data_IF_792176839399
#
_entry.id   IF_792176839399
#
_cell.length_a   1.000
_cell.length_b   1.000
_cell.length_c   1.000
_cell.angle_alpha   90.00
_cell.angle_beta   90.00
_cell.angle_gamma   90.00
#
_symmetry.space_group_name_H-M   'P 1'
#
loop_
_entity.id
_entity.type
_entity.pdbx_description
1 polymer ?
#
# COMPACT_ATOMS: atom_id res chain seq x y z
N UNK A 1 19.21 20.58 -3.49
CA UNK A 1 18.20 20.29 -2.92
C UNK A 1 18.89 18.99 -1.90
N UNK A 2 19.00 19.19 -0.64
CA UNK A 2 19.86 17.99 -0.38
C UNK A 2 18.76 16.86 -0.30
N UNK A 3 19.42 15.66 -0.55
CA UNK A 3 18.94 13.79 -0.10
C UNK A 3 17.76 14.03 0.23
N UNK A 4 18.38 14.42 1.64
CA UNK A 4 16.89 14.15 2.50
C UNK A 4 15.61 15.13 1.98
N UNK A 5 15.59 16.48 1.05
CA UNK A 5 14.59 16.83 0.95
C UNK A 5 14.23 16.11 -0.62
N UNK A 6 14.53 15.70 -0.78
CA UNK A 6 13.89 14.70 -2.29
C UNK A 6 13.09 13.76 -1.50
N UNK A 7 13.92 13.16 -0.59
CA UNK A 7 13.15 11.53 0.11
C UNK A 7 11.93 11.92 0.89
N UNK A 8 11.69 13.48 1.75
CA UNK A 8 10.29 13.59 1.69
C UNK A 8 9.37 13.79 0.99
N UNK A 9 9.78 14.46 -0.06
CA UNK A 9 9.09 15.12 -0.62
C UNK A 9 8.42 13.93 -1.87
N UNK A 10 9.22 12.48 -1.72
CA UNK A 10 8.83 11.41 -2.33
C UNK A 10 7.99 10.93 -1.33
N UNK A 11 8.39 10.99 -0.11
CA UNK A 11 7.18 10.02 0.74
C UNK A 11 5.96 11.07 1.27
N UNK A 12 5.69 12.23 0.98
CA UNK A 12 4.94 13.08 1.21
C UNK A 12 4.04 13.48 -0.04
N UNK A 13 3.95 12.77 -1.24
CA UNK A 13 3.07 12.77 -2.05
C UNK A 13 3.20 14.17 -2.80
N UNK A 14 4.68 15.09 -2.90
CA UNK A 14 4.97 15.78 -3.57
C UNK A 14 4.28 15.92 -5.20
N UNK A 15 4.04 17.27 -5.67
CA UNK A 15 3.12 16.82 -6.89
C UNK A 15 4.24 16.67 -8.09
N UNK A 16 5.72 17.05 -8.26
CA UNK A 16 6.93 17.47 -8.63
C UNK A 16 7.15 15.84 -8.50
N UNK A 17 7.18 15.07 -7.44
CA UNK A 17 7.36 13.88 -7.68
C UNK A 17 6.35 12.25 -7.16
N UNK A 18 4.88 12.74 -7.68
CA UNK A 18 4.24 12.11 -7.07
C UNK A 18 4.44 10.80 -8.28
N UNK A 19 4.37 10.96 -9.53
CA UNK A 19 4.59 9.84 -10.62
C UNK A 19 5.66 8.84 -10.10
N UNK A 20 7.15 9.52 -10.02
CA UNK A 20 7.96 8.61 -9.06
C UNK A 20 7.58 7.94 -7.97
N UNK A 21 7.10 8.52 -7.17
CA UNK A 21 6.73 7.79 -5.57
C UNK A 21 6.39 6.60 -6.32
N UNK A 22 4.55 6.68 -6.70
CA UNK A 22 3.89 6.03 -7.67
C UNK A 22 4.50 4.70 -8.28
N UNK A 23 5.55 4.79 -9.09
CA UNK A 23 6.40 3.77 -9.59
C UNK A 23 6.95 3.48 -8.64
N UNK A 24 7.56 3.55 -8.00
CA UNK A 24 8.58 3.47 -7.10
C UNK A 24 8.10 2.54 -5.99
N UNK A 25 6.56 2.69 -5.51
CA UNK A 25 5.86 2.04 -4.92
C UNK A 25 5.03 0.78 -5.26
N UNK A 26 4.63 0.90 -6.11
CA UNK A 26 4.32 0.13 -7.06
C UNK A 26 5.01 -0.79 -7.53
N UNK A 27 6.24 -1.23 -7.44
CA UNK A 27 7.58 -1.93 -7.84
C UNK A 27 8.00 -2.29 -6.54
N UNK A 28 8.01 -1.82 -5.23
CA UNK A 28 7.99 -1.87 -3.64
C UNK A 28 7.16 -3.04 -3.44
N UNK A 29 5.84 -3.06 -3.68
CA UNK A 29 4.59 -3.53 -3.29
C UNK A 29 4.46 -4.96 -4.22
N UNK A 30 5.15 -4.93 -5.57
CA UNK A 30 5.01 -5.82 -6.38
C UNK A 30 6.46 -7.13 -5.97
N UNK A 31 7.30 -6.04 -5.48
CA UNK A 31 8.64 -7.19 -4.85
C UNK A 31 8.13 -8.08 -3.38
N UNK A 32 7.62 -7.21 -2.29
CA UNK A 32 6.77 -7.74 -1.15
C UNK A 32 5.77 -8.87 -1.33
N UNK A 33 4.88 -8.58 -2.34
CA UNK A 33 3.93 -9.87 -3.03
C UNK A 33 4.84 -10.72 -3.30
N UNK A 34 5.95 -10.61 -4.58
CA UNK A 34 6.50 -11.86 -4.35
C UNK A 34 7.15 -12.52 -3.51
N UNK A 35 7.88 -12.09 -2.66
CA UNK A 35 8.36 -12.51 -1.40
C UNK A 35 7.04 -13.40 -0.18
N UNK A 36 6.24 -12.75 -0.04
CA UNK A 36 5.32 -13.00 0.50
C UNK A 36 4.81 -14.41 -0.33
N UNK A 37 4.44 -14.05 -1.30
CA UNK A 37 3.90 -15.74 -2.12
C UNK A 37 5.27 -16.52 -1.96
N UNK A 38 6.51 -15.97 -2.21
CA UNK A 38 7.64 -17.52 -1.73
C UNK A 38 7.72 -18.27 -0.64
N UNK A 39 7.00 -17.36 0.63
CA UNK A 39 6.63 -17.49 2.02
C UNK A 39 5.38 -17.99 2.19
N UNK A 40 4.78 -18.16 1.35
CA UNK A 40 3.32 -18.85 0.77
C UNK A 40 3.48 -20.49 0.37
N UNK A 41 4.05 -20.05 -0.09
CA UNK A 41 4.50 -21.24 -0.85
C UNK A 41 4.75 -22.70 -0.54
N UNK A 42 5.18 -22.23 0.74
CA UNK A 42 5.60 -24.14 1.33
C UNK A 42 4.33 -24.56 2.64
N UNK A 43 3.09 -23.26 2.71
CA UNK A 43 1.98 -24.01 3.86
C UNK A 43 2.53 -23.42 5.03
N UNK A 44 3.00 -22.26 5.44
CA UNK A 44 2.98 -21.82 6.75
C UNK A 44 3.44 -22.38 8.25
N UNK A 45 4.47 -23.39 7.73
CA UNK A 45 4.94 -25.08 8.83
C UNK A 45 5.57 -24.11 9.96
N UNK A 46 5.34 -22.92 10.43
CA UNK A 46 5.76 -22.54 11.30
C UNK A 46 5.31 -21.25 11.71
N UNK A 47 4.67 -21.14 12.84
CA UNK A 47 4.64 -19.76 13.19
C UNK A 47 5.05 -18.14 13.40
N UNK A 48 6.33 -18.62 13.25
CA UNK A 48 7.48 -17.39 12.49
C UNK A 48 6.75 -17.10 11.12
N UNK A 49 6.43 -18.04 10.19
CA UNK A 49 6.41 -17.54 8.93
C UNK A 49 5.12 -16.86 8.77
N UNK A 50 4.21 -17.22 9.24
CA UNK A 50 2.59 -16.97 9.67
C UNK A 50 2.80 -15.52 10.03
N UNK A 51 3.45 -15.30 11.28
CA UNK A 51 3.62 -13.65 11.68
C UNK A 51 4.20 -13.05 10.38
N UNK A 52 5.32 -13.22 9.74
CA UNK A 52 6.04 -12.91 8.77
C UNK A 52 5.23 -12.41 7.87
N UNK A 53 4.50 -13.26 6.99
CA UNK A 53 3.17 -13.60 6.41
C UNK A 53 2.59 -12.02 6.40
N UNK A 54 1.94 -11.91 7.78
CA UNK A 54 1.32 -11.07 8.85
C UNK A 54 2.12 -9.71 7.96
N UNK A 55 3.07 -9.89 8.49
CA UNK A 55 3.74 -8.69 8.58
C UNK A 55 3.90 -7.30 7.37
N UNK A 56 4.52 -8.62 6.55
CA UNK A 56 4.44 -8.10 4.77
C UNK A 56 3.28 -8.27 4.12
N UNK A 57 1.95 -8.10 5.03
CA UNK A 57 0.55 -8.26 4.69
C UNK A 57 0.30 -6.55 4.88
N UNK A 58 0.28 -6.57 6.21
CA UNK A 58 0.21 -5.29 6.87
C UNK A 58 1.06 -3.87 6.60
N UNK A 59 2.29 -4.15 6.65
CA UNK A 59 3.43 -3.10 6.16
C UNK A 59 3.20 -2.13 4.91
N UNK A 60 2.66 -2.48 3.82
CA UNK A 60 2.79 -1.63 2.72
C UNK A 60 1.22 -0.94 3.00
N UNK A 61 0.19 -1.10 3.79
CA UNK A 61 -1.10 -0.56 3.76
C UNK A 61 -0.80 0.25 4.89
N UNK A 62 0.21 0.26 6.01
CA UNK A 62 0.72 0.86 6.93
C UNK A 62 1.54 2.08 6.33
N UNK A 63 2.29 2.15 5.50
CA UNK A 63 3.55 2.76 5.07
C UNK A 63 2.55 3.77 4.17
N UNK A 64 2.04 3.28 3.43
CA UNK A 64 0.66 4.08 2.49
C UNK A 64 -0.01 4.71 2.86
N UNK A 65 -0.70 4.66 4.11
CA UNK A 65 -1.77 5.35 5.20
C UNK A 65 -0.54 6.36 5.89
N UNK A 66 0.53 6.45 6.12
CA UNK A 66 1.39 6.90 6.58
C UNK A 66 2.18 8.28 5.99
N UNK A 67 1.96 7.44 4.42
CA UNK A 67 2.10 8.43 3.47
C UNK A 67 1.11 9.18 2.45
N UNK A 68 -0.29 9.23 2.83
CA UNK A 68 -1.21 9.80 2.61
C UNK A 68 -1.58 10.71 3.71
N UNK A 69 -1.74 10.55 4.92
CA UNK A 69 -1.27 11.18 6.10
C UNK A 69 -0.56 12.29 6.06
N UNK A 70 0.84 12.46 5.72
CA UNK A 70 2.01 13.33 5.51
C UNK A 70 1.80 14.37 4.28
N UNK A 71 0.68 13.83 3.04
CA UNK A 71 0.81 14.47 2.10
C UNK A 71 -0.35 15.20 2.08
N UNK A 72 -1.22 15.04 3.05
CA UNK A 72 -2.37 15.76 3.31
C UNK A 72 -1.68 17.02 4.55
N UNK A 73 -0.84 16.64 5.22
CA UNK A 73 -0.47 17.75 6.25
C UNK A 73 0.65 18.89 5.27
N UNK A 74 1.45 18.43 4.68
CA UNK A 74 1.98 19.05 3.43
C UNK A 74 1.24 19.77 2.44
N UNK A 75 0.51 19.22 2.16
CA UNK A 75 -0.04 19.88 0.78
C UNK A 75 -2.00 19.68 1.09
N UNK A 76 -2.56 20.31 2.56
CA UNK A 76 -4.03 19.76 2.13
C UNK A 76 -5.14 19.98 1.05
N UNK A 77 -3.79 21.27 0.26
CA UNK A 77 -5.02 21.52 -0.81
C UNK A 77 -5.25 20.44 -2.16
N UNK A 78 -4.83 19.40 -1.74
CA UNK A 78 -4.28 18.14 -2.83
C UNK A 78 -5.38 17.02 -1.85
N UNK A 79 -5.12 16.88 -0.87
CA UNK A 79 -5.86 16.11 0.19
C UNK A 79 -6.68 15.28 -0.71
N UNK A 80 -7.50 15.61 -1.59
CA UNK A 80 -8.34 15.19 -2.39
C UNK A 80 -8.37 14.35 -3.08
N UNK A 81 -7.04 14.24 -3.79
CA UNK A 81 -6.21 13.09 -4.46
C UNK A 81 -6.16 12.25 -3.70
N UNK A 82 -5.95 12.28 -2.73
CA UNK A 82 -5.68 11.13 -1.88
C UNK A 82 -6.54 9.59 -1.85
N UNK A 83 -7.87 9.53 -2.19
CA UNK A 83 -8.78 8.54 -2.35
C UNK A 83 -8.07 8.33 -3.80
N UNK A 84 -8.43 9.00 -4.41
CA UNK A 84 -7.24 8.36 -5.87
C UNK A 84 -6.27 7.95 -6.22
N UNK A 85 -5.09 8.50 -5.49
CA UNK A 85 -3.81 7.59 -4.98
C UNK A 85 -4.32 6.43 -4.36
N UNK A 86 -4.93 6.29 -3.50
CA UNK A 86 -4.96 5.06 -2.55
C UNK A 86 -5.69 3.82 -3.96
N UNK A 87 -6.61 4.32 -4.50
CA UNK A 87 -7.36 3.71 -5.86
C UNK A 87 -6.33 2.99 -6.43
N UNK A 88 -5.64 4.05 -6.98
CA UNK A 88 -4.52 3.27 -7.96
C UNK A 88 -3.33 2.68 -7.43
N UNK A 89 -3.20 2.58 -6.39
CA UNK A 89 -2.11 2.04 -5.60
C UNK A 89 -2.63 0.68 -5.25
N UNK A 90 -4.31 0.64 -5.09
CA UNK A 90 -4.70 -0.73 -4.75
C UNK A 90 -4.58 -1.50 -5.85
N UNK A 91 -4.95 -1.07 -7.32
CA UNK A 91 -4.57 -1.79 -8.13
C UNK A 91 -3.88 -2.82 -7.97
N UNK A 92 -2.17 -3.02 -8.15
CA UNK A 92 -1.48 -3.78 -8.45
C UNK A 92 -1.75 -4.87 -7.40
N UNK A 93 -2.20 -3.96 -6.00
CA UNK A 93 -2.87 -5.06 -4.98
C UNK A 93 -3.77 -6.02 -5.35
N UNK A 94 -4.36 -5.46 -5.67
CA UNK A 94 -6.12 -6.31 -5.93
C UNK A 94 -5.47 -7.31 -7.35
N UNK A 95 -4.56 -6.75 -8.43
CA UNK A 95 -4.34 -7.69 -9.41
C UNK A 95 -3.01 -8.78 -9.02
N UNK A 96 -2.60 -8.76 -7.52
CA UNK A 96 -1.71 -9.85 -6.99
C UNK A 96 -2.37 -10.67 -6.33
N UNK A 97 -3.76 -10.17 -5.91
CA UNK A 97 -4.37 -11.47 -4.74
C UNK A 97 -5.45 -11.82 -6.05
N UNK A 98 -5.92 -11.72 -6.69
CA UNK A 98 -6.36 -12.05 -7.72
C UNK A 98 -5.06 -12.80 -8.52
N UNK A 99 -4.40 -13.17 -8.91
CA UNK A 99 -3.47 -13.47 -9.76
C UNK A 99 -2.99 -14.99 -8.95
N UNK A 100 -2.93 -14.40 -7.36
CA UNK A 100 -2.32 -15.47 -6.16
C UNK A 100 -3.96 -16.72 -6.28
N UNK A 101 -5.14 -16.16 -6.53
CA UNK A 101 -6.40 -17.02 -5.91
C UNK A 101 -6.11 -17.58 -7.32
N UNK A 102 -5.98 -17.23 -8.64
CA UNK A 102 -5.86 -18.14 -9.60
C UNK A 102 -4.79 -19.49 -10.12
N UNK A 103 -3.60 -18.72 -9.27
CA UNK A 103 -2.93 -19.67 -9.41
C UNK A 103 -2.60 -20.88 -8.31
N UNK A 104 -4.00 -19.83 -7.56
CA UNK A 104 -3.54 -21.32 -5.69
C UNK A 104 -4.96 -21.83 -5.31
N UNK A 105 -5.88 -22.48 -5.45
CA UNK A 105 -7.09 -22.29 -5.42
C UNK A 105 -7.64 -22.63 -4.17
N UNK A 106 -6.37 -23.36 -3.38
CA UNK A 106 -6.42 -24.14 -2.61
C UNK A 106 -6.20 -22.99 -1.14
N UNK A 107 -5.80 -22.06 -1.20
CA UNK A 107 -5.43 -20.73 -0.06
C UNK A 107 -6.11 -19.61 -0.38
N UNK A 108 -7.66 -19.52 -0.69
CA UNK A 108 -8.65 -18.98 -0.39
C UNK A 108 -8.79 -17.98 0.48
N UNK A 109 -8.91 -18.39 1.39
CA UNK A 109 -9.00 -17.06 2.65
C UNK A 109 -7.87 -16.48 2.96
N UNK A 110 -6.44 -16.43 2.64
CA UNK A 110 -5.58 -16.07 2.85
C UNK A 110 -5.25 -14.43 2.27
N UNK A 111 -5.51 -14.85 0.46
CA UNK A 111 -5.48 -13.78 -0.58
C UNK A 111 -7.09 -12.93 -0.51
N UNK A 112 -7.84 -13.08 0.02
CA UNK A 112 -9.22 -12.31 0.46
C UNK A 112 -8.76 -11.48 2.12
N UNK A 113 -7.72 -11.53 2.36
CA UNK A 113 -7.41 -11.10 3.61
C UNK A 113 -6.49 -10.10 3.13
N UNK A 114 -5.95 -10.24 2.46
CA UNK A 114 -4.57 -9.00 1.82
C UNK A 114 -5.49 -8.59 1.20
N UNK A 115 -6.52 -8.76 0.09
CA UNK A 115 -7.21 -7.43 -0.41
C UNK A 115 -8.42 -6.71 0.56
N UNK A 116 -8.79 -7.26 1.11
CA UNK A 116 -9.53 -6.54 2.40
C UNK A 116 -8.55 -5.69 3.59
N UNK A 117 -7.66 -6.41 3.55
CA UNK A 117 -6.96 -5.22 4.85
C UNK A 117 -6.06 -3.94 4.17
N UNK A 118 -5.55 -4.56 3.16
CA UNK A 118 -4.83 -3.36 2.29
C UNK A 118 -5.57 -2.41 1.87
N UNK A 119 -7.35 -2.77 1.30
CA UNK A 119 -8.53 -1.38 1.42
C UNK A 119 -9.07 -1.01 2.35
N UNK A 120 -9.27 -1.81 3.37
CA UNK A 120 -9.65 -1.54 5.00
C UNK A 120 -9.31 -0.60 5.84
N UNK A 121 -7.64 -0.66 5.45
CA UNK A 121 -6.55 0.72 6.37
C UNK A 121 -6.64 1.51 5.17
N UNK A 122 -6.29 1.33 3.91
CA UNK A 122 -5.76 2.34 2.61
C UNK A 122 -6.97 3.32 2.23
N UNK A 123 -7.99 2.62 1.98
CA UNK A 123 -9.48 3.64 1.67
C UNK A 123 -10.03 4.23 2.56
N UNK A 124 -10.42 4.28 3.90
CA UNK A 124 -11.01 4.76 4.81
C UNK A 124 -10.03 5.76 5.81
N UNK A 125 -8.67 5.62 5.83
CA UNK A 125 -7.57 6.34 5.67
C UNK A 125 -7.56 7.90 4.57
N UNK A 126 -7.20 7.42 3.47
CA UNK A 126 -7.30 8.46 2.01
C UNK A 126 -8.98 9.24 2.30
N UNK A 127 -9.92 8.86 2.32
CA UNK A 127 -11.17 9.57 2.80
C UNK A 127 -11.32 10.14 3.83
N UNK A 128 -10.36 9.70 5.27
CA UNK A 128 -10.56 10.67 6.43
C UNK A 128 -9.30 11.52 6.17
N UNK A 129 -8.40 11.47 5.54
CA UNK A 129 -7.76 12.76 5.63
C UNK A 129 -7.57 13.37 4.65
N UNK A 130 -8.48 13.53 3.81
CA UNK A 130 -9.58 14.39 2.51
C UNK A 130 -10.51 15.05 3.29
N UNK A 131 -10.87 14.63 4.50
CA UNK A 131 -12.44 15.28 5.00
C UNK A 131 -11.66 15.62 5.91
N UNK A 132 -11.01 15.89 6.69
CA UNK A 132 -9.89 16.51 7.71
C UNK A 132 -9.22 17.69 7.10
N UNK A 133 -8.12 17.19 6.58
CA UNK A 133 -7.33 18.33 6.20
C UNK A 133 -7.60 18.92 4.60
N UNK A 134 -8.87 18.34 3.81
CA UNK A 134 -9.54 18.79 2.82
C UNK A 134 -10.02 20.44 3.03
N UNK A 135 -8.97 21.58 2.40
CA UNK A 135 -9.70 22.69 2.40
C UNK A 135 -10.13 22.50 1.24
N UNK A 136 -11.16 23.20 0.97
CA UNK A 136 -12.45 24.11 -0.04
C UNK A 136 -11.92 24.51 -0.83
#
# INVERSE_FOLDING_TARGET
>A
MSEFSTVLDMLSLAPHTVRHTLVLFSFAFMINYLVRTAYMSEGTRSVFVHVLVCVLTLLPAVILAGMLLLGAYRYPERSWMNPGIAALLYVPWYAGGALTRLARPDTEGADLGWLAMGALITFPIGFAVAIVFGRA
#
